data_IF_442704868923
#
_entry.id   IF_442704868923
#
_cell.length_a   1.000
_cell.length_b   1.000
_cell.length_c   1.000
_cell.angle_alpha   90.00
_cell.angle_beta   90.00
_cell.angle_gamma   90.00
#
_symmetry.space_group_name_H-M   'P 1'
#
loop_
_entity.id
_entity.type
_entity.pdbx_description
1 polymer ?
#
# COMPACT_ATOMS: atom_id res chain seq x y z
N UNK A 1 -32.39 -58.22 -32.82
CA UNK A 1 -31.05 -58.85 -32.70
C UNK A 1 -30.16 -57.71 -33.62
N UNK A 2 -30.14 -56.51 -33.21
CA UNK A 2 -29.33 -55.81 -31.84
C UNK A 2 -27.84 -56.37 -31.89
N UNK A 3 -27.26 -55.27 -32.24
CA UNK A 3 -26.50 -54.65 -31.79
C UNK A 3 -25.73 -52.86 -32.45
N UNK A 4 -26.29 -51.92 -31.69
CA UNK A 4 -26.05 -50.59 -31.04
C UNK A 4 -24.48 -50.39 -30.40
N UNK A 5 -24.03 -50.45 -31.42
CA UNK A 5 -22.44 -49.65 -30.48
C UNK A 5 -23.35 -48.47 -29.88
N UNK A 6 -22.56 -48.58 -28.70
CA UNK A 6 -22.81 -46.95 -27.98
C UNK A 6 -21.73 -46.66 -27.74
N UNK A 7 -21.61 -45.18 -28.45
CA UNK A 7 -20.64 -44.48 -28.48
C UNK A 7 -20.55 -43.63 -26.52
N UNK A 8 -19.37 -44.05 -25.88
CA UNK A 8 -19.61 -43.12 -24.66
C UNK A 8 -19.44 -41.51 -24.60
N UNK A 9 -20.64 -40.63 -24.31
CA UNK A 9 -19.91 -39.11 -24.15
C UNK A 9 -19.06 -38.92 -22.92
N UNK A 10 -17.59 -38.88 -23.05
CA UNK A 10 -16.88 -38.53 -22.17
C UNK A 10 -15.21 -38.31 -22.74
N UNK A 11 -15.05 -36.73 -23.16
CA UNK A 11 -13.89 -35.82 -22.94
C UNK A 11 -14.89 -34.67 -23.24
N UNK A 12 -15.03 -33.95 -22.01
CA UNK A 12 -15.10 -32.67 -21.68
C UNK A 12 -13.13 -32.17 -21.94
N UNK A 13 -12.60 -32.40 -23.01
CA UNK A 13 -11.34 -31.48 -23.15
C UNK A 13 -11.64 -29.77 -23.27
N UNK A 14 -11.87 -29.08 -21.92
CA UNK A 14 -11.63 -27.64 -21.77
C UNK A 14 -10.80 -27.34 -20.24
N UNK A 15 -9.63 -27.77 -20.15
CA UNK A 15 -8.24 -27.43 -19.55
C UNK A 15 -8.20 -26.07 -19.95
N UNK A 16 -9.05 -25.15 -19.77
CA UNK A 16 -8.62 -23.66 -20.33
C UNK A 16 -7.09 -23.71 -19.28
N UNK A 17 -6.19 -24.31 -19.18
CA UNK A 17 -5.19 -23.84 -17.86
C UNK A 17 -4.81 -21.78 -18.43
N UNK A 18 -5.55 -21.17 -17.62
CA UNK A 18 -5.36 -19.90 -17.54
C UNK A 18 -4.08 -19.58 -18.07
N UNK A 19 -3.65 -18.70 -18.89
CA UNK A 19 -2.59 -18.14 -19.19
C UNK A 19 -1.74 -17.54 -17.70
N UNK A 20 -0.70 -17.87 -17.58
CA UNK A 20 -0.20 -17.38 -15.94
C UNK A 20 -0.22 -15.71 -15.93
N UNK A 21 -0.64 -15.47 -15.16
CA UNK A 21 -0.87 -14.00 -14.86
C UNK A 21 0.46 -13.21 -14.37
N UNK A 22 0.86 -12.13 -14.94
CA UNK A 22 1.81 -10.96 -15.23
C UNK A 22 2.00 -10.78 -13.65
N UNK A 23 3.66 -10.98 -13.15
CA UNK A 23 3.75 -10.28 -12.35
C UNK A 23 3.91 -8.54 -11.55
N UNK A 24 2.78 -8.20 -11.21
CA UNK A 24 3.05 -6.60 -10.86
C UNK A 24 3.34 -6.24 -9.32
N UNK A 25 4.64 -5.99 -9.37
CA UNK A 25 4.69 -5.30 -8.18
C UNK A 25 4.58 -3.63 -7.85
N UNK A 26 4.06 -3.30 -6.72
CA UNK A 26 3.90 -2.29 -6.23
C UNK A 26 4.73 -1.22 -5.46
N UNK A 27 5.00 -0.61 -5.50
CA UNK A 27 5.77 0.01 -4.72
C UNK A 27 5.15 1.11 -4.18
N UNK A 28 5.11 1.01 -2.80
CA UNK A 28 3.61 1.82 -2.37
C UNK A 28 2.61 1.81 -2.04
N UNK A 29 2.19 1.65 -0.84
CA UNK A 29 0.68 1.38 -0.08
C UNK A 29 -0.44 2.50 0.26
N UNK A 30 0.30 3.79 -0.55
CA UNK A 30 -0.47 4.90 -0.33
C UNK A 30 -1.91 5.08 -0.81
N UNK A 31 -2.41 6.17 -1.58
CA UNK A 31 -3.81 6.28 -1.97
C UNK A 31 -3.41 6.41 -3.11
N UNK A 32 -2.28 6.81 -4.23
CA UNK A 32 -2.29 6.61 -5.39
C UNK A 32 -2.03 5.37 -5.71
N UNK A 33 -1.11 4.81 -5.23
CA UNK A 33 -0.50 3.15 -6.04
C UNK A 33 -2.43 2.49 -5.45
N UNK A 34 -2.80 2.80 -5.08
CA UNK A 34 -4.03 1.49 -4.66
C UNK A 34 -5.19 1.82 -5.28
N UNK A 35 -5.29 3.18 -5.61
CA UNK A 35 -6.13 3.58 -6.90
C UNK A 35 -6.01 3.05 -8.21
N UNK A 36 -4.92 3.23 -8.54
CA UNK A 36 -4.43 2.31 -9.48
C UNK A 36 -4.99 0.57 -9.87
N UNK A 37 -4.05 0.10 -8.31
CA UNK A 37 -4.48 -1.21 -8.16
C UNK A 37 -6.01 -1.08 -8.52
N UNK A 38 -7.00 -0.77 -7.80
CA UNK A 38 -8.42 -1.21 -7.93
C UNK A 38 -9.13 -0.67 -9.27
N UNK A 39 -8.48 0.48 -9.93
CA UNK A 39 -8.91 0.36 -11.57
C UNK A 39 -8.03 -0.85 -12.13
N UNK A 40 -7.31 -0.85 -12.10
CA UNK A 40 -6.95 -2.36 -13.09
C UNK A 40 -7.72 -3.58 -12.64
N UNK A 41 -7.59 -3.65 -11.33
CA UNK A 41 -9.15 -5.22 -11.04
C UNK A 41 -10.41 -4.86 -11.61
N UNK A 42 -10.91 -3.52 -11.99
CA UNK A 42 -12.14 -3.80 -12.59
C UNK A 42 -11.76 -3.68 -14.20
N UNK A 43 -10.79 -3.09 -14.90
CA UNK A 43 -10.79 -3.57 -16.64
C UNK A 43 -9.78 -4.66 -16.62
N UNK A 44 -9.02 -5.33 -15.67
CA UNK A 44 -8.31 -6.79 -16.21
C UNK A 44 -8.25 -7.13 -14.84
N UNK A 45 -9.34 -8.15 -14.13
CA UNK A 45 -9.34 -8.60 -13.01
C UNK A 45 -8.49 -9.26 -12.55
N UNK A 46 -7.95 -10.71 -13.82
CA UNK A 46 -7.23 -11.97 -14.26
C UNK A 46 -5.87 -11.45 -14.64
N UNK A 47 -5.75 -10.64 -14.99
CA UNK A 47 -4.30 -10.29 -15.75
C UNK A 47 -2.84 -10.25 -14.70
N UNK A 48 -3.33 -9.54 -13.55
CA UNK A 48 -2.17 -9.81 -12.53
C UNK A 48 -2.43 -10.32 -11.96
N UNK A 49 -1.12 -11.10 -11.55
CA UNK A 49 -0.67 -11.52 -9.72
C UNK A 49 -0.04 -10.35 -8.95
N UNK A 50 -0.47 -9.90 -7.96
CA UNK A 50 0.31 -8.51 -7.16
C UNK A 50 0.47 -8.42 -6.20
N UNK A 51 1.67 -8.36 -5.76
CA UNK A 51 2.38 -7.52 -4.89
C UNK A 51 2.39 -6.23 -4.36
N UNK A 52 1.99 -5.72 -3.06
CA UNK A 52 2.39 -4.15 -2.18
C UNK A 52 3.46 -4.31 -1.24
N UNK A 53 4.12 -3.10 -1.26
CA UNK A 53 4.70 -3.30 -0.27
C UNK A 53 4.52 -1.93 0.10
N UNK A 54 4.46 -1.57 1.50
CA UNK A 54 4.15 -0.29 2.07
C UNK A 54 5.16 -0.11 3.48
N UNK A 55 5.66 0.55 3.46
CA UNK A 55 6.93 0.97 4.66
C UNK A 55 5.94 1.28 6.36
N UNK A 56 4.76 1.15 6.27
CA UNK A 56 4.11 1.96 7.24
C UNK A 56 3.55 0.50 7.78
N UNK A 57 3.59 0.05 8.91
CA UNK A 57 2.10 -1.02 9.29
C UNK A 57 0.79 -1.17 9.45
N UNK A 58 0.74 -0.17 8.25
CA UNK A 58 -0.78 -0.09 8.08
C UNK A 58 -1.50 -0.10 6.60
N UNK A 59 -2.83 -0.85 6.86
CA UNK A 59 -3.57 -0.43 5.69
C UNK A 59 -3.68 0.65 4.93
N UNK A 60 -4.05 0.69 3.45
CA UNK A 60 -4.38 2.39 2.89
C UNK A 60 -5.11 3.12 3.77
N UNK A 61 -4.98 4.68 3.51
CA UNK A 61 -5.70 5.51 4.64
C UNK A 61 -5.74 6.74 3.64
N UNK A 62 -6.60 7.38 3.61
CA UNK A 62 -6.86 8.57 3.31
C UNK A 62 -6.02 9.76 3.96
N UNK A 63 -5.04 9.77 3.55
CA UNK A 63 -3.79 10.73 4.58
C UNK A 63 -4.66 12.21 4.61
N UNK A 64 -5.47 12.51 3.63
CA UNK A 64 -5.89 14.07 3.66
C UNK A 64 -6.73 14.17 5.31
N UNK A 65 -7.20 13.14 5.52
CA UNK A 65 -7.92 12.71 6.28
C UNK A 65 -7.38 12.98 7.90
N UNK A 66 -5.84 12.90 8.11
CA UNK A 66 -5.23 13.26 9.46
C UNK A 66 -5.48 14.31 9.87
N UNK A 67 -5.57 15.27 9.75
CA UNK A 67 -6.71 16.11 10.60
C UNK A 67 -7.60 16.24 11.23
N UNK A 68 -8.59 15.66 11.18
CA UNK A 68 -9.78 15.33 11.48
C UNK A 68 -9.12 14.13 12.83
N UNK A 69 -8.31 13.07 12.59
CA UNK A 69 -7.86 12.74 13.58
C UNK A 69 -7.15 13.46 14.53
N UNK A 70 -6.02 14.30 14.27
CA UNK A 70 -5.26 14.82 15.18
C UNK A 70 -6.62 15.29 15.98
N UNK A 71 -7.59 16.22 15.23
CA UNK A 71 -8.27 17.43 16.05
C UNK A 71 -9.57 16.40 16.93
N UNK A 72 -9.24 14.75 17.12
CA UNK A 72 -10.25 14.07 17.81
C UNK A 72 -11.82 13.84 17.04
N UNK A 73 -11.76 14.11 15.73
CA UNK A 73 -13.06 14.59 14.93
C UNK A 73 -13.38 12.91 14.32
N UNK A 74 -12.17 12.44 14.09
CA UNK A 74 -12.01 10.86 13.14
C UNK A 74 -11.23 10.12 14.06
N UNK A 75 -11.55 8.66 14.02
CA UNK A 75 -10.29 8.00 14.25
C UNK A 75 -9.79 6.90 13.15
N UNK A 76 -8.41 6.54 13.85
CA UNK A 76 -7.93 6.17 12.48
C UNK A 76 -8.69 5.04 11.74
N UNK A 77 -9.26 4.18 12.12
CA UNK A 77 -10.34 3.12 11.36
C UNK A 77 -11.46 3.90 10.78
N UNK A 78 -11.62 4.94 10.71
CA UNK A 78 -12.69 5.51 9.75
C UNK A 78 -11.97 5.84 9.23
N UNK A 79 -10.49 6.12 8.72
CA UNK A 79 -10.08 6.83 7.53
C UNK A 79 -9.71 5.82 6.72
N UNK A 80 -9.40 4.71 7.15
CA UNK A 80 -8.66 3.38 6.21
C UNK A 80 -10.00 3.55 4.74
N UNK A 81 -9.15 3.14 3.73
CA UNK A 81 -10.19 3.47 2.54
C UNK A 81 -10.26 1.87 2.11
N UNK A 82 -9.03 0.53 2.23
CA UNK A 82 -9.51 -0.32 2.07
C UNK A 82 -8.94 -1.39 3.13
N UNK A 83 -9.71 -2.06 4.22
CA UNK A 83 -9.41 -2.93 4.94
C UNK A 83 -8.40 -4.24 4.44
N UNK A 84 -7.64 -4.70 5.71
CA UNK A 84 -6.93 -5.87 5.06
C UNK A 84 -7.71 -6.88 4.39
N UNK A 85 -8.75 -7.32 4.88
CA UNK A 85 -9.51 -8.13 4.05
C UNK A 85 -9.80 -8.34 2.46
N UNK A 86 -9.65 -6.69 2.25
CA UNK A 86 -9.79 -6.45 0.72
C UNK A 86 -8.73 -7.10 -0.01
N UNK A 87 -7.79 -6.95 0.39
CA UNK A 87 -6.30 -7.06 -0.16
C UNK A 87 -6.19 -8.42 -0.47
N UNK A 88 -6.83 -9.12 0.33
CA UNK A 88 -6.69 -10.60 0.66
C UNK A 88 -8.14 -11.40 -0.23
N UNK A 89 -9.37 -10.70 -0.45
CA UNK A 89 -9.93 -11.20 -1.59
C UNK A 89 -10.09 -10.96 -2.60
N UNK A 90 -9.05 -10.44 -2.59
CA UNK A 90 -8.73 -9.88 -4.14
C UNK A 90 -6.81 -10.96 -4.58
N UNK A 91 -6.51 -11.39 -3.82
CA UNK A 91 -5.34 -12.52 -3.66
C UNK A 91 -4.07 -11.43 -3.94
N UNK A 92 -4.38 -10.28 -3.52
CA UNK A 92 -3.05 -9.42 -3.43
C UNK A 92 -1.84 -9.61 -2.08
N UNK A 93 -0.76 -9.82 -2.45
CA UNK A 93 0.43 -9.81 -1.41
C UNK A 93 0.20 -9.24 -0.78
N UNK A 94 0.65 -8.41 0.19
CA UNK A 94 0.35 -7.20 0.97
C UNK A 94 1.67 -7.67 1.67
N UNK A 95 2.47 -6.59 1.97
CA UNK A 95 4.34 -6.61 2.20
C UNK A 95 4.28 -4.87 3.30
N UNK A 96 3.19 -5.27 4.82
CA UNK A 96 3.66 -4.20 5.47
C UNK A 96 4.66 -4.16 6.93
N UNK A 97 4.81 -2.67 7.05
CA UNK A 97 6.14 -2.50 7.89
C UNK A 97 7.43 -2.51 6.60
N UNK A 98 7.16 -2.94 4.90
CA UNK A 98 8.29 -3.12 4.54
C UNK A 98 8.85 -2.55 3.89
N UNK A 99 9.58 -1.77 3.76
CA UNK A 99 10.70 -0.77 2.74
C UNK A 99 11.22 -0.80 1.79
N UNK A 100 11.01 -0.94 0.81
CA UNK A 100 11.70 -0.86 -0.51
C UNK A 100 13.30 -0.61 -1.01
N UNK A 101 14.18 -0.79 -0.65
CA UNK A 101 15.06 -0.42 -0.46
C UNK A 101 16.25 -0.48 -2.04
N UNK A 102 15.87 -1.84 -2.86
CA UNK A 102 16.45 -2.07 -3.78
C UNK A 102 15.41 -2.68 -4.85
N UNK A 103 16.12 -2.05 -6.82
CA UNK A 103 15.20 -2.66 -7.68
C UNK A 103 16.13 -2.79 -8.21
N UNK A 104 16.35 -4.61 -8.42
CA UNK A 104 17.60 -5.12 -9.17
C UNK A 104 16.74 -5.00 -11.03
N UNK A 105 17.11 -4.03 -11.24
CA UNK A 105 16.62 -4.00 -12.99
C UNK A 105 16.57 -5.06 -13.76
N UNK A 106 18.08 -5.73 -13.92
CA UNK A 106 18.39 -6.73 -14.90
C UNK A 106 17.17 -8.31 -14.41
N UNK A 107 17.23 -8.30 -12.81
CA UNK A 107 17.07 -9.88 -12.21
C UNK A 107 15.30 -9.84 -12.19
N UNK A 108 15.25 -8.03 -12.19
CA UNK A 108 13.53 -7.98 -12.19
C UNK A 108 12.90 -7.94 -10.75
N UNK A 109 13.70 -7.55 -9.78
CA UNK A 109 13.18 -7.96 -8.29
C UNK A 109 13.15 -6.80 -7.20
N UNK A 110 12.23 -6.53 -7.15
CA UNK A 110 12.35 -5.87 -5.63
C UNK A 110 13.03 -6.05 -4.16
N UNK A 111 13.13 -5.30 -3.56
CA UNK A 111 14.01 -5.73 -2.17
C UNK A 111 14.03 -5.12 -1.07
N UNK A 112 12.99 -5.43 -0.29
CA UNK A 112 12.70 -4.84 0.95
C UNK A 112 13.98 -5.09 2.00
N UNK A 113 14.48 -4.14 2.70
CA UNK A 113 14.95 -3.89 4.20
C UNK A 113 15.42 -5.15 5.01
N UNK A 114 13.94 -5.92 5.22
CA UNK A 114 14.08 -6.84 5.59
C UNK A 114 14.37 -8.17 4.91
N UNK A 115 15.16 -8.06 3.77
CA UNK A 115 15.75 -8.88 2.73
C UNK A 115 14.92 -9.65 1.79
N UNK A 116 13.37 -9.16 1.89
CA UNK A 116 11.94 -9.59 1.28
C UNK A 116 11.99 -9.43 -0.03
N UNK A 117 11.92 -10.60 -0.83
CA UNK A 117 12.32 -10.88 -2.35
C UNK A 117 11.13 -10.54 -3.32
N UNK A 118 10.53 -10.22 -4.61
CA UNK A 118 9.60 -10.03 -4.89
C UNK A 118 9.91 -9.71 -6.85
N UNK A 119 9.94 -10.69 -7.46
CA UNK A 119 10.20 -11.23 -8.52
C UNK A 119 8.99 -9.53 -9.39
N UNK A 120 9.48 -9.36 -10.52
CA UNK A 120 8.18 -8.66 -11.32
C UNK A 120 8.54 -8.58 -12.68
N UNK A 121 7.41 -8.58 -13.39
CA UNK A 121 6.94 -8.33 -14.73
C UNK A 121 6.84 -7.07 -15.35
N UNK A 122 5.91 -6.43 -13.92
CA UNK A 122 5.51 -4.91 -14.25
C UNK A 122 5.68 -4.28 -13.09
N UNK A 123 6.38 -2.61 -12.81
CA UNK A 123 6.83 -2.52 -11.70
C UNK A 123 6.29 -1.35 -11.68
N UNK A 124 5.06 -0.94 -10.97
CA UNK A 124 4.60 0.71 -10.48
C UNK A 124 5.45 1.06 -9.22
N UNK A 125 5.78 2.36 -9.15
CA UNK A 125 6.49 3.00 -8.01
C UNK A 125 5.56 4.18 -7.65
N UNK A 126 5.22 3.78 -6.51
CA UNK A 126 3.58 5.02 -5.76
C UNK A 126 4.16 5.55 -4.37
N UNK A 127 5.74 6.06 -4.25
CA UNK A 127 5.94 5.81 -2.86
C UNK A 127 5.39 6.94 -2.19
N UNK A 128 5.13 8.03 -3.01
CA UNK A 128 4.72 9.46 -2.62
C UNK A 128 5.90 10.24 -2.43
N UNK A 129 5.84 11.16 -1.65
CA UNK A 129 6.85 11.69 -0.79
C UNK A 129 7.37 12.14 0.89
N UNK A 130 7.94 12.22 0.72
CA UNK A 130 8.58 12.79 2.27
C UNK A 130 8.50 14.02 2.85
N UNK A 131 8.19 14.34 4.13
CA UNK A 131 8.62 15.75 4.33
C UNK A 131 9.67 16.57 4.11
N UNK A 132 9.66 17.78 3.96
CA UNK A 132 11.27 18.74 3.75
C UNK A 132 11.23 19.13 5.40
N UNK A 133 12.56 18.22 5.63
CA UNK A 133 12.96 19.20 6.97
C UNK A 133 13.86 20.04 6.86
N UNK A 134 13.61 21.33 7.56
CA UNK A 134 14.78 22.19 7.42
C UNK A 134 16.09 21.81 7.61
N UNK A 135 17.13 22.74 6.90
CA UNK A 135 18.60 22.63 7.34
C UNK A 135 19.14 23.40 8.08
N UNK A 136 18.17 23.44 9.31
CA UNK A 136 18.74 24.75 10.63
C UNK A 136 18.90 23.36 12.16
N UNK A 137 19.64 23.93 12.82
CA UNK A 137 20.05 23.44 13.93
C UNK A 137 18.81 23.24 14.24
N UNK A 138 18.79 21.46 15.65
CA UNK A 138 18.38 21.05 16.34
C UNK A 138 16.65 20.81 16.13
N UNK A 139 16.62 20.65 14.22
CA UNK A 139 15.42 19.48 13.67
C UNK A 139 15.34 18.07 14.49
N UNK A 140 16.37 17.50 15.39
CA UNK A 140 16.39 15.88 15.60
C UNK A 140 16.12 16.09 17.44
N UNK A 141 15.82 17.40 17.53
CA UNK A 141 15.51 17.48 18.98
C UNK A 141 14.06 16.96 19.48
N UNK A 142 13.64 16.08 20.66
CA UNK A 142 12.67 15.66 21.26
C UNK A 142 11.48 16.56 20.92
N UNK A 143 10.60 16.51 20.53
CA UNK A 143 9.41 17.53 20.19
C UNK A 143 9.26 17.79 19.21
N UNK A 144 10.32 17.91 18.07
CA UNK A 144 10.64 18.54 17.01
C UNK A 144 9.74 17.39 16.18
N UNK A 145 8.57 17.14 15.25
CA UNK A 145 7.63 16.46 14.84
C UNK A 145 7.21 16.86 13.07
N UNK A 146 7.08 16.02 12.60
CA UNK A 146 6.65 15.80 11.25
C UNK A 146 5.19 16.05 11.26
N UNK A 147 4.79 16.38 9.63
CA UNK A 147 3.24 16.12 10.02
C UNK A 147 2.57 15.02 8.45
N UNK A 148 2.68 14.05 8.47
CA UNK A 148 2.87 13.28 7.46
C UNK A 148 1.76 11.98 7.46
N UNK A 149 2.38 10.96 8.06
CA UNK A 149 1.94 9.64 8.54
C UNK A 149 0.95 9.13 9.93
N UNK A 150 1.16 8.30 10.21
CA UNK A 150 0.10 8.23 11.54
C UNK A 150 1.06 7.89 12.26
N UNK A 151 1.99 7.62 12.14
CA UNK A 151 2.91 7.87 13.35
C UNK A 151 3.21 9.12 13.89
N UNK A 152 3.46 10.04 13.08
CA UNK A 152 3.35 11.20 13.33
C UNK A 152 2.44 12.09 13.91
N UNK A 153 1.28 11.55 13.29
CA UNK A 153 -0.39 11.69 13.85
C UNK A 153 -0.17 11.73 15.59
N UNK A 154 -0.25 10.33 15.89
CA UNK A 154 0.09 9.70 17.00
C UNK A 154 1.11 10.12 18.12
N UNK A 155 2.54 10.71 17.58
CA UNK A 155 3.49 11.34 18.55
C UNK A 155 2.72 13.04 18.93
N UNK A 156 2.06 13.79 17.80
CA UNK A 156 1.65 14.93 18.25
C UNK A 156 0.42 14.97 19.80
N UNK A 157 -0.51 13.42 18.97
CA UNK A 157 -1.98 13.55 20.00
C UNK A 157 -0.56 13.09 21.10
N UNK A 158 -0.06 11.84 21.21
CA UNK A 158 0.77 12.19 22.88
C UNK A 158 1.71 13.34 23.21
N UNK A 159 2.07 14.19 22.48
CA UNK A 159 2.79 15.32 22.78
C UNK A 159 1.68 16.65 23.46
N UNK A 160 0.49 16.28 23.04
CA UNK A 160 -0.79 17.40 22.96
C UNK A 160 -1.04 16.89 24.16
N UNK A 161 -1.23 15.79 25.20
CA UNK A 161 -1.50 15.49 26.42
C UNK A 161 -0.40 16.09 27.37
N UNK A 162 0.74 16.31 27.43
CA UNK A 162 2.00 17.00 27.97
C UNK A 162 2.12 17.79 27.58
N UNK A 163 1.89 18.53 26.74
CA UNK A 163 2.45 19.64 26.75
C UNK A 163 1.46 20.85 25.81
N UNK A 164 1.42 22.26 26.24
CA UNK A 164 0.16 23.25 26.11
C UNK A 164 0.62 24.50 25.26
N UNK A 165 1.89 24.26 24.47
CA UNK A 165 2.12 25.06 23.51
C UNK A 165 2.87 24.48 22.12
N UNK A 166 2.37 24.56 21.21
CA UNK A 166 3.19 24.19 20.02
C UNK A 166 3.86 25.55 18.94
N UNK A 167 5.03 25.64 18.04
CA UNK A 167 5.03 26.56 17.38
C UNK A 167 4.59 25.34 15.98
N UNK A 168 3.92 26.19 15.20
CA UNK A 168 4.10 25.61 13.40
C UNK A 168 5.09 26.36 12.76
N UNK A 169 6.25 25.40 12.41
CA UNK A 169 6.90 25.88 11.25
C UNK A 169 6.48 25.53 9.87
N UNK A 170 5.60 26.65 9.27
CA UNK A 170 5.14 26.64 7.85
C UNK A 170 3.50 26.89 8.14
N UNK A 171 3.36 28.15 6.94
CA UNK A 171 2.00 28.08 6.64
C UNK A 171 1.06 27.83 5.98
N UNK A 172 1.47 26.74 5.07
CA UNK A 172 0.89 25.79 4.17
C UNK A 172 -0.57 25.45 4.73
N UNK A 173 -1.72 25.09 4.24
CA UNK A 173 -2.67 24.36 4.25
C UNK A 173 -2.52 23.41 5.13
N UNK A 174 -1.80 22.55 5.49
CA UNK A 174 -1.56 21.80 6.74
C UNK A 174 -0.82 22.21 7.99
N UNK A 175 -0.33 22.97 7.97
CA UNK A 175 0.16 24.02 9.03
C UNK A 175 -0.94 24.81 9.49
N UNK A 176 -1.96 25.47 8.98
CA UNK A 176 -2.77 26.07 9.12
C UNK A 176 -3.95 24.99 10.37
#
# INVERSE_FOLDING_TARGET
MDTKTVLEPGQTSDDFSASPRLKLVVIGNGMAGIRAVEELLKLAPDLYDIAVFGAEPHPNYNRILLSPVLSGEQTLEQIVLNPLQWYADHGIRLHLGKTVVDVQRRQRVVIADDGTREPYDRLLIATGSNPFILPVPGTDLQGVISYRDIADTQAMIDAALRYKQAVVIGGGLLGL
#
